data_IF_573084368090
#
_entry.id   IF_573084368090
#
_cell.length_a   1.000
_cell.length_b   1.000
_cell.length_c   1.000
_cell.angle_alpha   90.00
_cell.angle_beta   90.00
_cell.angle_gamma   90.00
#
_symmetry.space_group_name_H-M   'P 1'
#
loop_
_entity.id
_entity.type
_entity.pdbx_description
1 polymer ?
#
# COMPACT_ATOMS: atom_id res chain seq x y z
N UNK A 1 6.37 -1.55 1.01
CA UNK A 1 5.25 -2.04 1.01
C UNK A 1 4.36 -0.79 0.38
N UNK A 2 3.89 -0.99 -1.04
CA UNK A 2 2.57 0.17 -1.64
C UNK A 2 1.90 0.41 -0.85
N UNK A 3 0.91 -0.34 -0.08
CA UNK A 3 -0.03 -0.28 0.64
C UNK A 3 0.61 1.14 1.48
N UNK A 4 1.08 0.84 2.23
CA UNK A 4 1.65 1.52 3.46
C UNK A 4 2.12 3.39 2.60
N UNK A 5 2.86 3.18 1.44
CA UNK A 5 3.19 4.64 1.03
C UNK A 5 1.42 4.86 -0.04
N UNK A 6 0.34 4.26 0.08
CA UNK A 6 -0.75 5.21 -0.32
C UNK A 6 -1.51 5.38 0.61
N UNK A 7 -1.05 5.11 2.03
CA UNK A 7 -1.56 5.60 3.22
C UNK A 7 -0.98 6.78 3.45
N UNK A 8 0.64 6.64 3.69
CA UNK A 8 1.30 8.09 3.59
C UNK A 8 1.02 9.01 2.64
N UNK A 9 0.27 9.12 1.65
CA UNK A 9 -0.01 9.70 0.84
C UNK A 9 -1.29 10.69 1.00
N UNK A 10 -2.87 9.72 1.16
CA UNK A 10 -3.59 9.76 1.94
C UNK A 10 -3.65 10.88 2.74
N UNK A 11 -3.25 10.89 3.69
CA UNK A 11 -2.81 11.82 5.03
C UNK A 11 -1.60 12.54 5.07
N UNK A 12 -1.23 12.70 4.06
CA UNK A 12 -0.20 14.30 3.26
C UNK A 12 1.33 13.83 4.30
N UNK A 13 1.75 12.86 4.57
CA UNK A 13 3.42 12.99 4.88
C UNK A 13 3.86 12.35 3.67
N UNK A 14 3.06 11.88 2.69
CA UNK A 14 3.52 12.24 1.52
C UNK A 14 3.05 13.17 0.55
N UNK A 15 3.66 14.36 -0.30
CA UNK A 15 3.02 15.08 -0.76
C UNK A 15 2.22 14.49 -2.38
N UNK A 16 2.52 13.37 -3.15
CA UNK A 16 2.12 13.28 -3.70
C UNK A 16 2.41 11.61 -3.54
N UNK A 17 2.06 10.57 -4.37
CA UNK A 17 2.43 8.89 -4.25
C UNK A 17 3.73 8.71 -5.32
N UNK A 18 4.34 8.34 -4.86
CA UNK A 18 5.32 8.68 -5.82
C UNK A 18 5.38 7.45 -7.32
N UNK A 19 6.03 7.68 -8.10
CA UNK A 19 6.22 7.24 -9.58
C UNK A 19 6.80 6.01 -9.74
N UNK A 20 7.85 5.99 -8.83
CA UNK A 20 8.97 4.98 -8.65
C UNK A 20 8.74 4.06 -7.41
N UNK A 21 6.94 3.91 -7.11
CA UNK A 21 6.88 3.37 -5.71
C UNK A 21 7.49 2.04 -6.02
N UNK A 22 7.64 1.32 -6.63
CA UNK A 22 8.53 0.00 -6.66
C UNK A 22 9.53 -0.58 -6.62
N UNK A 23 10.47 1.03 -7.17
CA UNK A 23 12.02 0.75 -6.53
C UNK A 23 12.09 1.47 -4.85
N UNK A 24 11.19 1.93 -4.36
CA UNK A 24 11.08 2.44 -3.78
C UNK A 24 11.29 1.61 -2.17
N UNK A 25 9.63 0.82 -2.56
CA UNK A 25 9.52 -0.23 -1.98
C UNK A 25 10.67 -1.65 -2.00
N UNK A 26 11.18 -2.17 -2.98
CA UNK A 26 12.75 -2.93 -3.28
C UNK A 26 13.70 -2.70 -2.16
N UNK A 27 13.76 -1.26 -1.96
CA UNK A 27 14.95 -0.94 -0.74
C UNK A 27 14.55 -1.52 0.40
N UNK A 28 13.39 -1.28 0.97
CA UNK A 28 13.36 -2.01 1.75
C UNK A 28 12.54 -3.07 2.64
N UNK A 29 11.69 -3.19 1.20
CA UNK A 29 10.97 -4.85 1.17
C UNK A 29 11.75 -5.93 0.09
N UNK A 30 13.26 -6.47 0.78
CA UNK A 30 13.85 -7.24 0.57
C UNK A 30 13.17 -8.90 0.68
N UNK A 31 12.23 -9.55 -0.04
CA UNK A 31 11.54 -10.09 -0.06
C UNK A 31 12.56 -11.47 -0.90
N UNK A 32 13.40 -10.92 -1.58
CA UNK A 32 14.55 -12.30 -2.25
C UNK A 32 15.30 -12.86 -0.99
N UNK A 33 15.39 -11.69 -0.29
CA UNK A 33 16.84 -12.48 1.40
C UNK A 33 15.65 -13.11 1.72
N UNK A 34 14.39 -12.93 2.24
CA UNK A 34 13.42 -13.65 3.04
C UNK A 34 13.47 -15.42 2.23
N UNK A 35 13.31 -15.03 0.88
CA UNK A 35 12.93 -16.47 0.48
C UNK A 35 14.07 -16.76 0.36
N UNK A 36 15.28 -16.49 0.14
CA UNK A 36 16.50 -17.49 0.28
C UNK A 36 16.65 -17.85 1.41
N UNK A 37 16.53 -17.17 2.77
CA UNK A 37 16.91 -17.96 4.13
C UNK A 37 15.54 -19.36 3.97
N UNK A 38 14.15 -18.68 3.76
CA UNK A 38 13.41 -19.51 3.79
C UNK A 38 13.82 -21.18 3.34
N UNK A 39 14.22 -20.98 2.19
CA UNK A 39 14.51 -22.09 1.50
C UNK A 39 15.78 -22.50 2.06
N UNK A 40 16.65 -21.95 2.81
CA UNK A 40 17.63 -22.72 3.61
C UNK A 40 17.43 -23.27 4.41
N UNK A 41 16.11 -23.09 5.08
CA UNK A 41 16.00 -23.36 6.31
C UNK A 41 14.46 -24.60 5.82
N UNK A 42 14.47 -25.07 5.07
CA UNK A 42 12.92 -25.51 4.41
C UNK A 42 11.74 -25.42 4.58
N UNK A 43 11.87 -23.92 4.79
CA UNK A 43 10.18 -23.49 4.87
C UNK A 43 9.55 -22.90 3.74
N UNK A 44 8.15 -23.77 3.50
CA UNK A 44 8.22 -22.93 2.22
C UNK A 44 7.65 -21.43 1.85
N UNK A 45 7.74 -20.88 1.25
CA UNK A 45 7.46 -19.31 0.89
C UNK A 45 7.05 -18.93 -0.15
N UNK A 46 6.01 -17.90 -0.19
CA UNK A 46 5.16 -17.91 -0.95
C UNK A 46 6.49 -16.92 -2.44
N UNK A 47 5.71 -16.91 -3.40
CA UNK A 47 6.36 -16.32 -5.22
C UNK A 47 6.09 -14.84 -5.06
N UNK A 48 4.79 -15.07 -4.60
CA UNK A 48 4.61 -13.62 -4.91
C UNK A 48 5.03 -12.29 -3.87
N UNK A 49 5.08 -11.41 -4.57
CA UNK A 49 5.74 -10.03 -3.78
C UNK A 49 4.62 -8.79 -3.64
N UNK A 50 3.47 -9.19 -4.09
CA UNK A 50 2.36 -8.54 -3.53
C UNK A 50 1.28 -9.35 -3.53
N UNK A 51 -0.20 -9.15 -2.60
CA UNK A 51 -1.12 -9.31 -2.30
C UNK A 51 -2.28 -8.96 -2.72
N UNK A 52 -3.32 -8.83 -3.37
CA UNK A 52 -4.36 -8.59 -3.81
C UNK A 52 -5.05 -8.61 -2.51
N UNK A 53 -5.41 -7.54 -1.66
CA UNK A 53 -7.03 -7.39 -0.27
C UNK A 53 -7.94 -7.04 -0.86
N UNK A 54 -8.81 -8.39 -0.75
CA UNK A 54 -10.28 -8.17 -0.77
C UNK A 54 -11.06 -6.93 -0.26
N UNK A 55 -12.12 -6.64 -0.79
CA UNK A 55 -12.86 -5.34 0.02
C UNK A 55 -13.28 -5.92 1.41
N UNK A 56 -13.51 -7.14 1.68
CA UNK A 56 -14.11 -7.37 2.79
C UNK A 56 -12.76 -7.74 3.77
N UNK A 57 -11.66 -7.65 3.44
CA UNK A 57 -10.50 -7.70 4.31
C UNK A 57 -10.37 -5.91 5.05
N UNK A 58 -11.25 -4.68 4.58
CA UNK A 58 -10.76 -4.23 5.37
C UNK A 58 -12.36 -3.48 5.88
N UNK A 59 -12.52 -2.88 6.86
CA UNK A 59 -13.97 -2.31 7.91
C UNK A 59 -14.61 -1.56 6.73
N UNK A 60 -14.07 -0.28 5.76
CA UNK A 60 -14.84 0.14 4.80
C UNK A 60 -15.03 -0.13 3.48
N UNK A 61 -15.13 -1.90 3.49
CA UNK A 61 -15.45 -2.46 2.31
C UNK A 61 -14.62 -1.44 1.06
N UNK A 62 -13.12 -1.15 1.17
CA UNK A 62 -12.50 -0.70 -0.14
C UNK A 62 -11.30 -2.08 -0.05
N UNK A 63 -11.12 -2.51 -1.42
CA UNK A 63 -10.40 -3.65 -1.10
C UNK A 63 -9.04 -3.00 -2.13
N UNK A 64 -7.52 -3.66 -1.59
CA UNK A 64 -6.32 -3.29 -2.52
C UNK A 64 -5.89 -3.69 -3.44
N UNK A 65 -5.83 -3.08 -4.54
CA UNK A 65 -5.29 -3.77 -5.67
C UNK A 65 -3.38 -2.92 -6.29
N UNK A 66 -2.77 -3.51 -5.76
CA UNK A 66 -0.89 -2.91 -5.88
C UNK A 66 -0.62 -2.60 -6.97
N UNK A 67 -1.46 -3.52 -8.16
CA UNK A 67 -1.05 -3.02 -9.63
C UNK A 67 -1.93 -1.37 -9.74
N UNK A 68 -2.71 -0.81 -8.77
CA UNK A 68 -3.52 0.16 -9.06
C UNK A 68 -3.67 0.99 -7.96
N UNK A 69 -2.40 1.29 -7.12
CA UNK A 69 -2.35 2.77 -6.09
C UNK A 69 -3.08 3.69 -5.60
N UNK A 70 -3.05 4.30 -7.50
CA UNK A 70 -3.77 5.57 -7.67
C UNK A 70 -5.03 5.57 -7.52
N UNK A 71 -5.84 4.36 -8.27
CA UNK A 71 -7.13 4.04 -8.59
C UNK A 71 -8.00 4.03 -6.92
N UNK A 72 -7.00 3.43 -5.91
CA UNK A 72 -7.17 3.03 -4.55
C UNK A 72 -7.41 4.25 -3.61
N UNK A 73 -6.34 5.44 -3.92
CA UNK A 73 -5.97 6.31 -3.34
C UNK A 73 -7.47 7.42 -3.77
N UNK A 74 -8.18 7.44 -5.16
CA UNK A 74 -9.28 8.31 -5.75
C UNK A 74 -10.65 7.82 -5.01
N UNK A 75 -10.45 6.27 -4.48
CA UNK A 75 -11.47 5.52 -3.97
C UNK A 75 -12.53 6.34 -2.72
N UNK A 76 -11.19 7.09 -2.01
CA UNK A 76 -11.50 7.57 -0.56
C UNK A 76 -12.24 8.56 -0.62
N UNK A 77 -13.34 8.88 0.10
CA UNK A 77 -13.99 10.35 0.47
C UNK A 77 -13.31 11.20 1.11
N UNK A 78 -12.31 10.80 2.45
CA UNK A 78 -11.47 11.42 2.92
C UNK A 78 -10.08 11.50 3.37
N UNK A 79 -9.56 12.52 2.57
CA UNK A 79 -8.26 12.45 2.43
C UNK A 79 -7.86 13.46 2.53
N UNK A 80 -6.27 14.35 3.00
CA UNK A 80 -5.43 15.03 3.73
C UNK A 80 -6.35 16.63 2.11
N UNK A 81 -5.93 15.89 1.32
CA UNK A 81 -6.17 17.25 0.39
C UNK A 81 -7.69 17.28 -0.74
N UNK A 82 -8.62 16.44 0.42
CA UNK A 82 -10.12 16.81 0.10
C UNK A 82 -11.01 17.44 1.06
N UNK A 83 -10.53 18.44 1.76
CA UNK A 83 -11.35 19.19 2.93
C UNK A 83 -13.03 19.03 2.39
N UNK A 84 -14.06 18.03 2.96
CA UNK A 84 -15.55 18.12 3.23
C UNK A 84 -16.60 18.87 3.29
N UNK A 85 -15.90 19.58 4.35
CA UNK A 85 -16.33 21.30 4.37
C UNK A 85 -15.80 21.10 6.15
N UNK A 86 -15.39 22.27 7.01
CA UNK A 86 -14.91 22.38 8.54
C UNK A 86 -16.00 23.23 8.38
N UNK A 87 -17.00 22.86 9.61
CA UNK A 87 -17.58 23.84 10.32
C UNK A 87 -17.15 24.20 11.24
N UNK A 88 -16.66 25.83 11.20
CA UNK A 88 -16.70 26.34 12.44
C UNK A 88 -17.45 26.49 13.51
N UNK A 89 -17.41 26.06 14.66
CA UNK A 89 -18.40 26.94 15.47
C UNK A 89 -17.66 28.42 16.10
#
# INVERSE_FOLDING_TARGET
SIWLMTQAARWGQLPEFPQNAEELARQSWRTDLYREIAAEMGIECPADDYKVEPSEAFIDNIGFDPSDPVGYLNSFEIRADRPTRIFMS
#
